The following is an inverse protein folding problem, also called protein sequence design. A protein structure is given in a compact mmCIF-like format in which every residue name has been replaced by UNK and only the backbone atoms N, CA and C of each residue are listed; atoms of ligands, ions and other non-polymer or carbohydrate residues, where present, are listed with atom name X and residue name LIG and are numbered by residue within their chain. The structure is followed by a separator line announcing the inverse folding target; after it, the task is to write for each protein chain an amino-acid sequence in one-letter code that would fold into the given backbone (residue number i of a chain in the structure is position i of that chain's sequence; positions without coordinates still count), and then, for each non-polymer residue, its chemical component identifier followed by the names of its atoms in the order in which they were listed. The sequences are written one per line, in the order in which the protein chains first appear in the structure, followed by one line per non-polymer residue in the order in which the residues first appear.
data_IF_463669962159
#
_entry.id   IF_463669962159
#
_cell.length_a   1.000
_cell.length_b   1.000
_cell.length_c   1.000
_cell.angle_alpha   90.00
_cell.angle_beta   90.00
_cell.angle_gamma   90.00
#
_symmetry.space_group_name_H-M   'P 1'
#
loop_
_entity.id
_entity.type
_entity.pdbx_description
1 polymer ?
#
# COMPACT_ATOMS: atom_id res chain seq x y z
N UNK A 1 45.21 -40.01 69.28
CA UNK A 1 45.08 -38.67 70.25
C UNK A 1 43.43 -38.35 69.91
N UNK A 2 42.58 -38.17 70.97
CA UNK A 2 42.10 -37.09 71.50
C UNK A 2 40.60 -37.29 70.72
N UNK A 3 39.28 -37.88 71.11
CA UNK A 3 38.01 -37.39 71.04
C UNK A 3 37.56 -35.76 71.04
N UNK A 4 36.21 -35.55 71.53
CA UNK A 4 34.68 -35.89 71.52
C UNK A 4 34.21 -34.73 70.48
N UNK A 5 32.85 -35.04 69.65
CA UNK A 5 31.49 -34.79 70.39
C UNK A 5 30.69 -33.89 70.45
N UNK A 6 30.01 -33.46 70.50
CA UNK A 6 28.88 -32.42 71.34
C UNK A 6 27.38 -32.78 70.87
N UNK A 7 26.73 -33.46 71.45
CA UNK A 7 24.87 -32.48 70.97
C UNK A 7 24.32 -31.57 71.63
N UNK A 8 23.08 -31.64 71.61
CA UNK A 8 22.16 -30.63 71.79
C UNK A 8 21.64 -29.25 70.88
N UNK A 9 20.88 -28.83 71.10
CA UNK A 9 19.46 -28.98 71.67
C UNK A 9 18.43 -28.73 70.76
N UNK A 10 17.68 -29.13 70.87
CA UNK A 10 15.92 -28.67 70.99
C UNK A 10 15.32 -27.36 71.26
N UNK A 11 14.02 -26.82 69.92
CA UNK A 11 13.33 -25.89 70.57
C UNK A 11 12.95 -25.50 68.98
N UNK A 12 11.38 -26.12 68.98
CA UNK A 12 10.16 -25.71 69.31
C UNK A 12 10.05 -24.42 68.36
N UNK A 13 9.04 -24.48 67.20
CA UNK A 13 8.43 -23.28 66.78
C UNK A 13 7.06 -23.45 66.62
N UNK A 14 5.98 -23.33 67.59
CA UNK A 14 4.36 -23.24 67.13
C UNK A 14 4.25 -22.12 67.71
N UNK A 15 2.76 -21.46 67.08
CA UNK A 15 2.17 -20.59 67.43
C UNK A 15 2.54 -18.75 67.38
N UNK A 16 2.29 -17.90 66.67
CA UNK A 16 1.66 -16.89 67.09
C UNK A 16 0.64 -16.35 65.28
N UNK A 17 -0.42 -16.59 65.32
CA UNK A 17 -1.54 -16.00 64.72
C UNK A 17 -2.16 -14.87 65.34
N UNK A 18 -1.67 -13.28 65.45
CA UNK A 18 -2.82 -12.90 65.56
C UNK A 18 -2.36 -10.91 64.74
N UNK A 19 -3.73 -10.76 64.36
CA UNK A 19 -3.82 -8.93 64.52
C UNK A 19 -2.61 -8.81 63.18
N UNK A 20 -3.47 -8.35 61.85
CA UNK A 20 -3.67 -6.89 61.26
C UNK A 20 -4.94 -6.73 60.71
N UNK A 21 -5.55 -5.93 61.17
CA UNK A 21 -6.91 -5.63 61.11
C UNK A 21 -6.35 -4.10 59.97
N UNK A 22 -7.06 -4.10 59.17
CA UNK A 22 -7.62 -2.60 59.08
C UNK A 22 -6.11 -1.82 58.00
N UNK A 23 -6.13 -1.93 57.17
CA UNK A 23 -5.50 -0.88 56.14
C UNK A 23 -6.76 -1.67 55.29
N UNK A 24 -7.90 -0.42 54.58
CA UNK A 24 -9.03 -0.48 53.94
C UNK A 24 -8.17 0.48 52.47
N UNK A 25 -8.06 -0.69 51.81
CA UNK A 25 -7.33 -0.91 49.97
C UNK A 25 -8.41 -0.25 49.55
N UNK A 26 -8.52 1.15 49.97
CA UNK A 26 -9.43 2.08 48.33
C UNK A 26 -9.11 2.23 47.02
N UNK A 27 -9.53 0.95 46.41
CA UNK A 27 -9.62 0.43 45.09
C UNK A 27 -10.41 1.93 44.46
N UNK A 28 -9.34 2.63 44.09
CA UNK A 28 -9.71 4.36 43.37
C UNK A 28 -10.06 3.52 41.65
N UNK A 29 -11.10 3.20 41.55
CA UNK A 29 -12.00 3.31 40.38
C UNK A 29 -11.60 4.53 39.28
N UNK A 30 -10.59 4.24 39.03
CA UNK A 30 -10.13 5.38 38.08
C UNK A 30 -11.48 5.03 36.34
N UNK A 31 -12.49 5.61 36.67
CA UNK A 31 -13.49 5.96 35.51
C UNK A 31 -12.41 5.72 33.96
N UNK A 32 -12.79 4.88 33.35
CA UNK A 32 -11.47 5.18 32.21
C UNK A 32 -12.65 5.60 31.26
N UNK A 33 -11.77 7.30 31.19
CA UNK A 33 -12.75 7.97 30.01
C UNK A 33 -13.12 6.76 28.50
N UNK A 34 -14.03 6.62 28.43
CA UNK A 34 -14.22 6.20 27.17
C UNK A 34 -13.91 7.08 25.77
N UNK A 35 -12.70 6.95 24.90
CA UNK A 35 -12.81 7.69 24.36
C UNK A 35 -13.59 7.51 22.49
N UNK A 36 -14.08 8.76 22.19
CA UNK A 36 -15.15 8.62 20.87
C UNK A 36 -14.91 7.38 20.13
N UNK A 37 -13.02 7.11 19.85
CA UNK A 37 -12.61 6.11 19.52
C UNK A 37 -12.93 4.54 19.54
N UNK A 38 -13.03 4.56 21.05
CA UNK A 38 -13.07 3.17 21.76
C UNK A 38 -14.83 2.89 21.15
N UNK A 39 -15.88 4.12 21.82
CA UNK A 39 -16.98 3.63 21.32
C UNK A 39 -17.62 3.05 19.86
N UNK A 40 -16.94 3.97 19.22
CA UNK A 40 -17.62 3.85 17.68
C UNK A 40 -16.59 2.53 17.25
N UNK A 41 -15.64 2.33 17.34
CA UNK A 41 -14.90 0.88 17.34
C UNK A 41 -15.81 -0.11 17.86
N UNK A 42 -16.16 -0.40 19.26
CA UNK A 42 -17.03 -0.62 19.91
C UNK A 42 -18.75 -1.19 19.24
N UNK A 43 -19.21 -0.17 18.58
CA UNK A 43 -20.54 -0.18 18.00
C UNK A 43 -20.05 -1.23 16.53
N UNK A 44 -19.16 -0.58 16.03
CA UNK A 44 -18.47 -1.61 14.13
C UNK A 44 -18.21 -3.07 15.26
N UNK A 45 -17.68 -3.14 15.89
CA UNK A 45 -17.30 -4.41 16.46
C UNK A 45 -18.63 -5.66 16.69
N UNK A 46 -19.78 -4.98 17.65
CA UNK A 46 -20.97 -5.95 17.71
C UNK A 46 -21.57 -5.29 16.38
N UNK A 47 -21.90 -4.36 15.86
CA UNK A 47 -22.49 -4.87 14.82
C UNK A 47 -22.64 -5.62 13.56
N UNK A 48 -20.64 -6.08 13.29
CA UNK A 48 -19.84 -6.89 12.62
C UNK A 48 -20.78 -7.97 13.10
N UNK A 49 -20.86 -8.59 14.42
CA UNK A 49 -21.01 -9.91 14.80
C UNK A 49 -22.68 -10.07 14.71
N UNK A 50 -23.30 -9.26 14.85
CA UNK A 50 -24.59 -9.18 14.20
C UNK A 50 -25.32 -9.31 12.98
N UNK A 51 -24.02 -8.75 12.55
CA UNK A 51 -24.55 -8.81 11.08
C UNK A 51 -24.14 -10.63 10.00
N UNK A 52 -22.72 -10.89 11.27
CA UNK A 52 -21.98 -12.43 10.48
C UNK A 52 -23.72 -13.23 11.11
N UNK A 53 -24.03 -13.26 11.72
CA UNK A 53 -25.68 -14.07 12.77
C UNK A 53 -26.37 -13.91 11.19
N UNK A 54 -26.91 -12.33 11.24
CA UNK A 54 -28.18 -12.33 10.43
C UNK A 54 -28.05 -12.27 9.12
N UNK A 55 -27.34 -13.05 8.10
CA UNK A 55 -27.04 -13.09 6.68
C UNK A 55 -27.28 -14.64 6.72
N UNK A 56 -28.01 -14.91 5.81
CA UNK A 56 -28.60 -16.21 5.82
C UNK A 56 -27.93 -17.00 4.83
N UNK A 57 -26.68 -17.46 5.58
CA UNK A 57 -25.39 -18.40 4.92
C UNK A 57 -26.01 -19.79 5.35
N UNK A 58 -25.68 -20.59 3.89
CA UNK A 58 -25.89 -22.04 3.39
C UNK A 58 -24.76 -22.56 4.55
N UNK A 59 -25.04 -23.80 5.09
CA UNK A 59 -24.61 -24.68 6.73
C UNK A 59 -22.83 -24.56 5.95
N UNK A 60 -22.73 -24.93 4.81
CA UNK A 60 -20.94 -25.35 4.49
C UNK A 60 -20.16 -23.92 4.64
N UNK A 61 -20.69 -23.10 4.75
CA UNK A 61 -20.03 -22.14 4.60
C UNK A 61 -19.99 -21.23 6.25
N UNK A 62 -18.49 -20.91 6.36
CA UNK A 62 -18.35 -20.06 7.97
C UNK A 62 -18.83 -19.07 7.72
N UNK A 63 -19.53 -18.68 8.86
CA UNK A 63 -20.45 -17.28 8.91
C UNK A 63 -19.39 -16.09 9.18
N UNK A 64 -18.59 -16.07 9.93
CA UNK A 64 -17.64 -15.01 10.18
C UNK A 64 -16.87 -14.88 9.31
N UNK A 65 -16.26 -15.89 8.34
CA UNK A 65 -14.81 -15.51 7.69
C UNK A 65 -15.66 -15.25 6.36
N UNK A 66 -16.95 -15.64 6.03
CA UNK A 66 -17.77 -15.21 4.62
C UNK A 66 -18.68 -13.73 5.10
N UNK A 67 -18.65 -13.42 6.15
CA UNK A 67 -18.83 -11.87 6.96
C UNK A 67 -17.47 -10.79 6.24
N UNK A 68 -16.15 -11.40 6.69
CA UNK A 68 -15.46 -10.59 6.55
C UNK A 68 -15.11 -10.40 5.24
N UNK A 69 -15.04 -11.71 4.44
CA UNK A 69 -15.27 -11.45 3.09
C UNK A 69 -15.85 -10.80 1.99
N UNK A 70 -17.24 -11.02 2.76
CA UNK A 70 -18.09 -10.10 1.78
C UNK A 70 -18.11 -8.70 2.29
N UNK A 71 -18.17 -8.07 3.36
CA UNK A 71 -17.61 -6.90 3.78
C UNK A 71 -15.97 -6.27 3.31
N UNK A 72 -15.21 -7.14 2.94
CA UNK A 72 -14.23 -6.73 2.16
C UNK A 72 -14.28 -6.64 1.13
N UNK A 73 -15.04 -7.00 0.31
CA UNK A 73 -15.58 -6.75 -0.76
C UNK A 73 -16.40 -5.92 -1.28
N UNK A 74 -17.47 -5.36 -0.62
CA UNK A 74 -18.68 -4.71 -0.41
C UNK A 74 -17.66 -3.26 -0.10
N UNK A 75 -16.94 -2.74 0.47
CA UNK A 75 -16.19 -1.99 1.72
C UNK A 75 -15.29 -1.49 -0.03
N UNK A 76 -14.84 -2.48 -0.34
CA UNK A 76 -13.61 -2.11 -1.39
C UNK A 76 -14.56 -1.56 -2.85
N UNK A 77 -15.76 -2.39 -2.96
CA UNK A 77 -16.58 -1.69 -4.38
C UNK A 77 -16.79 -0.72 -3.92
N UNK A 78 -17.46 -0.44 -3.03
CA UNK A 78 -17.99 1.21 -2.51
C UNK A 78 -17.09 2.23 -2.07
N UNK A 79 -16.10 2.49 -1.77
CA UNK A 79 -15.06 2.83 -1.10
C UNK A 79 -13.91 3.42 -1.87
N UNK A 80 -12.98 2.21 -2.45
CA UNK A 80 -11.70 2.18 -3.24
C UNK A 80 -12.18 2.40 -4.76
N UNK A 81 -12.61 1.48 -5.70
CA UNK A 81 -13.11 1.37 -6.95
C UNK A 81 -12.94 2.84 -7.88
N UNK A 82 -14.27 3.38 -7.39
CA UNK A 82 -14.40 4.85 -7.86
C UNK A 82 -13.27 5.74 -7.68
N UNK A 83 -12.25 5.84 -6.73
CA UNK A 83 -11.54 6.72 -6.57
C UNK A 83 -10.30 5.35 -7.76
N UNK A 84 -10.35 4.51 -7.72
CA UNK A 84 -9.17 3.96 -8.81
C UNK A 84 -8.97 4.45 -10.12
N UNK A 85 -10.69 4.00 -10.36
CA UNK A 85 -11.11 4.29 -11.67
C UNK A 85 -10.97 6.00 -12.24
N UNK A 86 -11.34 6.80 -10.97
CA UNK A 86 -11.17 8.30 -11.38
C UNK A 86 -9.14 8.66 -11.52
N UNK A 87 -8.57 8.34 -10.82
CA UNK A 87 -7.42 8.55 -10.83
C UNK A 87 -6.97 7.45 -12.34
N UNK A 88 -6.92 6.74 -12.16
CA UNK A 88 -6.68 5.91 -13.95
C UNK A 88 -7.25 6.77 -14.91
N UNK A 89 -8.02 7.38 -15.03
CA UNK A 89 -9.00 8.05 -16.31
C UNK A 89 -8.16 9.30 -16.54
N UNK A 90 -7.64 9.76 -15.46
CA UNK A 90 -6.25 11.10 -15.07
C UNK A 90 -5.15 10.64 -15.79
N UNK A 91 -4.40 9.79 -14.89
CA UNK A 91 -3.53 9.34 -15.42
C UNK A 91 -3.82 8.52 -16.98
N UNK A 92 -4.77 8.07 -17.88
CA UNK A 92 -4.42 8.09 -19.30
C UNK A 92 -4.64 9.57 -19.75
N UNK A 93 -5.31 10.07 -19.69
CA UNK A 93 -5.20 11.55 -19.94
C UNK A 93 -4.21 12.09 -20.34
N UNK A 94 -3.33 12.32 -18.90
CA UNK A 94 -1.49 12.87 -18.55
C UNK A 94 -0.95 12.17 -20.20
N UNK A 95 -0.86 10.40 -19.70
CA UNK A 95 0.26 10.14 -21.01
C UNK A 95 -0.62 9.88 -22.32
N UNK A 96 -1.84 10.17 -22.32
CA UNK A 96 -1.94 9.72 -23.91
C UNK A 96 -2.46 11.44 -25.08
N UNK A 97 -2.70 12.19 -24.18
CA UNK A 97 -2.49 13.20 -24.97
C UNK A 97 -1.64 14.42 -24.58
N UNK A 98 -1.74 14.83 -22.90
CA UNK A 98 -0.30 15.35 -22.66
C UNK A 98 0.64 15.40 -23.23
N UNK A 99 1.30 13.79 -22.74
CA UNK A 99 2.92 13.64 -22.96
C UNK A 99 3.23 13.81 -24.65
N UNK A 100 2.22 13.25 -25.31
CA UNK A 100 2.19 13.55 -26.88
C UNK A 100 2.30 14.86 -27.49
N UNK A 101 1.39 15.64 -26.43
CA UNK A 101 1.30 17.40 -26.95
C UNK A 101 2.82 18.16 -26.89
N UNK A 102 3.14 17.59 -25.90
CA UNK A 102 4.29 18.13 -25.20
C UNK A 102 5.81 17.80 -26.32
N UNK A 103 5.41 16.49 -26.85
CA UNK A 103 6.47 16.01 -27.41
C UNK A 103 6.30 16.76 -28.54
N UNK A 104 5.07 17.54 -29.45
CA UNK A 104 4.92 17.94 -30.05
C UNK A 104 5.62 19.01 -30.34
N UNK A 105 5.42 19.92 -29.67
CA UNK A 105 5.56 21.26 -29.26
C UNK A 105 7.39 21.30 -28.50
N UNK A 106 7.80 20.32 -28.19
CA UNK A 106 8.92 20.56 -28.02
C UNK A 106 10.54 20.73 -29.09
N UNK A 107 10.34 20.93 -30.21
CA UNK A 107 11.25 21.32 -31.02
C UNK A 107 11.07 22.92 -30.76
N UNK A 108 9.61 23.54 -30.81
CA UNK A 108 9.31 25.03 -30.51
C UNK A 108 9.86 25.12 -29.30
N UNK A 109 10.00 24.96 -28.02
CA UNK A 109 10.30 25.18 -27.04
C UNK A 109 11.94 25.30 -27.28
N UNK A 110 12.47 24.27 -28.54
CA UNK A 110 14.48 24.27 -28.46
C UNK A 110 14.19 25.36 -29.36
N UNK A 111 13.71 25.71 -30.51
CA UNK A 111 14.21 27.08 -31.05
C UNK A 111 14.04 28.13 -29.98
N UNK A 112 12.80 28.25 -29.10
CA UNK A 112 12.80 29.66 -28.76
C UNK A 112 14.14 30.03 -27.88
N UNK A 113 14.66 28.46 -27.11
CA UNK A 113 15.87 28.44 -26.48
C UNK A 113 17.23 28.92 -27.24
N UNK A 114 17.21 28.63 -28.32
CA UNK A 114 18.09 28.65 -28.92
C UNK A 114 18.70 30.30 -29.94
N UNK A 115 17.01 30.60 -29.69
CA UNK A 115 16.47 31.99 -30.04
C UNK A 115 17.25 32.84 -29.19
N UNK A 116 16.90 32.88 -27.47
CA UNK A 116 17.59 33.36 -26.79
C UNK A 116 18.64 33.25 -26.49
N UNK A 117 19.29 32.09 -26.23
CA UNK A 117 20.71 31.77 -25.85
C UNK A 117 21.38 33.11 -27.13
N UNK A 118 20.88 33.08 -28.55
CA UNK A 118 21.64 33.86 -29.42
C UNK A 118 21.92 35.41 -29.09
N UNK A 119 20.22 35.46 -28.74
CA UNK A 119 19.79 37.39 -27.98
C UNK A 119 20.85 37.61 -27.49
N UNK A 120 21.06 36.35 -26.06
CA UNK A 120 21.83 37.11 -24.82
C UNK A 120 23.51 36.86 -25.25
N UNK A 121 23.59 36.55 -26.24
CA UNK A 121 25.03 36.31 -26.99
C UNK A 121 25.70 35.20 -25.98
N UNK A 122 24.97 34.45 -25.93
CA UNK A 122 25.63 33.38 -25.07
C UNK A 122 26.58 32.95 -25.84
N UNK A 123 28.49 32.60 -25.58
CA UNK A 123 29.06 31.78 -26.26
C UNK A 123 30.05 31.43 -25.25
N UNK A 124 30.51 30.08 -25.08
CA UNK A 124 31.06 29.22 -24.63
C UNK A 124 31.90 28.44 -24.87
N UNK A 125 33.32 28.58 -25.00
CA UNK A 125 34.47 27.55 -25.26
C UNK A 125 34.53 26.23 -25.51
N UNK A 126 33.47 25.80 -24.49
CA UNK A 126 33.42 24.01 -24.49
C UNK A 126 31.69 23.98 -25.00
N UNK A 127 31.40 22.63 -25.71
CA UNK A 127 30.46 22.31 -26.26
C UNK A 127 29.60 21.80 -25.32
N UNK A 128 30.06 21.14 -23.56
CA UNK A 128 29.72 20.63 -22.92
C UNK A 128 28.93 21.52 -21.90
N UNK A 129 29.24 22.71 -22.10
CA UNK A 129 28.82 24.28 -21.84
C UNK A 129 27.68 24.72 -22.19
N UNK A 130 27.54 24.51 -23.40
CA UNK A 130 26.25 25.04 -24.45
C UNK A 130 25.63 24.37 -23.90
N UNK A 131 25.81 23.03 -24.19
CA UNK A 131 24.49 21.39 -23.70
C UNK A 131 23.87 22.13 -22.40
N UNK A 132 24.64 22.02 -21.38
CA UNK A 132 24.32 22.34 -19.87
C UNK A 132 23.32 23.18 -19.82
N UNK A 133 23.25 24.73 -20.56
CA UNK A 133 22.92 26.26 -20.45
C UNK A 133 21.60 25.68 -21.06
N UNK A 134 21.68 25.31 -22.58
CA UNK A 134 20.45 24.53 -22.87
C UNK A 134 19.67 24.03 -22.25
N UNK A 135 20.05 23.00 -21.51
CA UNK A 135 18.78 22.06 -20.66
C UNK A 135 18.62 22.64 -19.77
N UNK A 136 19.45 23.39 -19.09
CA UNK A 136 19.38 24.14 -17.94
C UNK A 136 17.63 25.27 -18.41
N UNK A 137 17.96 25.76 -19.49
CA UNK A 137 16.91 26.74 -19.75
C UNK A 137 15.62 25.93 -20.69
N UNK A 138 15.86 25.23 -21.30
CA UNK A 138 14.82 24.02 -21.64
C UNK A 138 13.52 23.41 -20.87
N UNK A 139 14.33 22.93 -19.51
CA UNK A 139 13.68 22.32 -18.69
C UNK A 139 12.48 23.10 -17.86
N UNK A 140 13.50 24.72 -17.52
CA UNK A 140 11.68 25.40 -16.91
C UNK A 140 10.94 25.47 -17.48
N UNK A 141 11.35 25.82 -19.31
CA UNK A 141 9.89 26.02 -19.90
C UNK A 141 8.80 24.64 -20.95
N UNK A 142 10.10 23.92 -20.14
CA UNK A 142 8.96 22.37 -20.75
C UNK A 142 7.79 22.23 -19.41
N UNK A 143 8.97 21.95 -18.40
CA UNK A 143 7.86 21.81 -17.16
C UNK A 143 6.84 23.14 -16.90
N UNK A 144 6.96 24.24 -16.86
CA UNK A 144 5.90 25.28 -17.41
C UNK A 144 4.92 24.93 -18.15
N UNK A 145 5.14 24.59 -19.53
CA UNK A 145 3.81 23.74 -20.16
C UNK A 145 3.53 22.48 -19.88
N UNK A 146 4.37 21.82 -19.46
CA UNK A 146 3.59 20.69 -19.08
C UNK A 146 2.79 20.96 -17.90
N UNK A 147 2.73 21.83 -16.92
CA UNK A 147 2.06 22.27 -15.80
C UNK A 147 0.51 23.31 -16.46
N UNK A 148 0.80 23.62 -17.61
CA UNK A 148 -0.68 24.38 -18.38
C UNK A 148 -1.14 23.35 -19.12
N UNK A 149 -1.19 22.17 -19.38
CA UNK A 149 -1.31 21.17 -20.05
C UNK A 149 -2.02 20.12 -19.48
N UNK A 150 -1.34 20.10 -17.85
CA UNK A 150 -2.05 19.38 -16.99
C UNK A 150 -2.92 19.99 -16.37
N UNK A 151 -3.15 21.25 -15.92
CA UNK A 151 -4.28 21.86 -15.88
C UNK A 151 -5.18 22.07 -16.42
N UNK A 152 -5.27 22.47 -17.89
CA UNK A 152 -5.67 22.57 -19.39
C UNK A 152 -6.76 21.59 -19.15
N UNK A 153 -5.89 20.01 -19.35
CA UNK A 153 -7.09 18.89 -19.07
C UNK A 153 -7.37 18.16 -17.56
N UNK A 154 -7.26 19.60 -16.79
CA UNK A 154 -7.61 18.40 -15.48
C UNK A 154 -7.16 17.35 -15.20
N UNK A 155 -5.77 16.95 -15.48
CA UNK A 155 -4.60 16.15 -14.92
C UNK A 155 -3.53 16.09 -14.09
N UNK A 156 -3.52 16.98 -12.93
CA UNK A 156 -2.72 17.36 -11.91
C UNK A 156 -2.50 16.18 -11.30
N UNK A 157 -0.99 15.52 -11.01
CA UNK A 157 -0.42 14.65 -10.36
C UNK A 157 -0.51 14.61 -9.48
N UNK A 158 -0.39 15.15 -8.27
CA UNK A 158 -0.48 15.18 -6.82
C UNK A 158 -1.84 14.67 -6.46
N UNK A 159 -2.92 14.98 -6.39
CA UNK A 159 -4.69 14.37 -6.25
C UNK A 159 -4.34 13.42 -7.29
N UNK A 160 -3.85 12.63 -8.46
CA UNK A 160 -4.54 11.48 -8.67
C UNK A 160 -2.98 10.46 -7.84
N UNK A 161 -2.07 10.74 -7.76
CA UNK A 161 -1.31 10.22 -7.00
C UNK A 161 -1.82 10.13 -5.22
N UNK A 162 -1.67 10.59 -4.47
CA UNK A 162 -2.41 11.03 -2.99
C UNK A 162 -3.58 10.17 -2.98
N UNK A 163 -4.44 10.60 -3.44
CA UNK A 163 -6.29 10.40 -3.27
C UNK A 163 -6.38 8.65 -2.97
N UNK A 164 -5.75 7.66 -3.56
CA UNK A 164 -5.62 6.50 -3.50
C UNK A 164 -5.17 6.09 -2.52
N UNK A 165 -3.80 6.26 -1.94
CA UNK A 165 -3.94 5.70 -0.75
C UNK A 165 -4.88 6.61 0.55
N UNK A 166 -4.71 7.72 0.56
CA UNK A 166 -5.81 8.42 1.45
C UNK A 166 -7.08 7.87 1.28
N UNK A 167 -7.80 7.16 0.48
CA UNK A 167 -9.06 6.51 0.78
C UNK A 167 -9.14 5.13 1.01
N UNK A 168 -7.81 4.35 0.71
CA UNK A 168 -7.38 3.04 1.46
C UNK A 168 -7.05 2.90 2.69
N UNK A 169 -6.13 3.56 3.20
CA UNK A 169 -5.52 3.86 4.50
C UNK A 169 -6.70 3.70 5.39
N UNK A 170 -7.40 4.29 5.90
CA UNK A 170 -8.61 4.69 7.06
C UNK A 170 -9.20 3.73 6.87
N UNK A 171 -10.16 3.12 5.86
CA UNK A 171 -10.52 1.66 5.65
C UNK A 171 -9.43 0.72 6.08
N UNK A 172 -8.64 0.06 5.96
CA UNK A 172 -7.60 -0.93 5.83
C UNK A 172 -7.14 -0.62 7.21
N UNK A 173 -6.89 0.78 7.81
CA UNK A 173 -6.79 0.59 9.55
C UNK A 173 -7.99 0.17 10.37
N UNK A 174 -8.94 1.17 9.80
CA UNK A 174 -10.23 0.90 10.97
C UNK A 174 -10.78 -0.38 10.66
N UNK A 175 -10.55 -0.97 9.64
CA UNK A 175 -11.05 -2.73 9.78
C UNK A 175 -10.25 -3.67 10.48
N UNK A 176 -8.83 -3.14 10.16
CA UNK A 176 -7.89 -4.10 11.05
C UNK A 176 -8.15 -4.06 12.68
N UNK A 177 -8.48 -2.75 13.22
CA UNK A 177 -8.59 -2.49 14.65
C UNK A 177 -9.75 -3.18 14.95
N UNK A 178 -10.89 -2.86 13.82
CA UNK A 178 -12.23 -3.73 14.41
C UNK A 178 -12.05 -4.98 14.61
N UNK A 179 -11.77 -5.65 13.29
CA UNK A 179 -11.38 -6.95 13.69
C UNK A 179 -10.41 -7.68 14.71
N UNK A 180 -9.21 -6.71 14.80
CA UNK A 180 -8.06 -6.86 16.30
C UNK A 180 -9.21 -6.88 17.48
N UNK A 181 -10.34 -6.40 17.22
CA UNK A 181 -10.73 -6.19 19.00
C UNK A 181 -11.69 -7.38 19.13
N UNK A 182 -12.75 -7.57 17.84
CA UNK A 182 -13.47 -8.67 17.98
C UNK A 182 -12.73 -10.40 18.25
N UNK A 183 -11.17 -10.22 17.91
CA UNK A 183 -10.60 -11.36 17.96
C UNK A 183 -10.11 -11.04 19.72
N UNK A 184 -10.11 -10.13 20.66
CA UNK A 184 -10.10 -9.96 21.73
C UNK A 184 -11.09 -11.35 22.91
N UNK A 185 -10.26 -12.05 23.58
CA UNK A 185 -10.95 -13.19 24.45
C UNK A 185 -11.49 -12.19 25.40
N UNK A 186 -12.94 -13.17 25.77
CA UNK A 186 -13.92 -14.06 25.37
C UNK A 186 -14.25 -13.61 24.35
N UNK A 187 -14.10 -14.00 23.18
CA UNK A 187 -14.66 -14.33 21.93
C UNK A 187 -15.21 -15.32 21.17
N UNK A 188 -16.55 -15.31 20.19
CA UNK A 188 -17.07 -16.24 19.07
C UNK A 188 -16.25 -16.93 18.31
N UNK A 189 -15.23 -15.83 17.76
CA UNK A 189 -13.93 -16.35 16.64
C UNK A 189 -13.40 -17.34 16.73
N UNK A 190 -13.30 -17.76 18.04
CA UNK A 190 -12.57 -19.14 18.56
C UNK A 190 -13.04 -20.39 18.01
N UNK A 191 -14.76 -20.12 17.80
CA UNK A 191 -14.95 -21.62 17.16
C UNK A 191 -15.08 -21.62 16.05
N UNK A 192 -14.70 -20.90 15.29
CA UNK A 192 -14.80 -20.79 13.62
C UNK A 192 -13.41 -21.39 13.27
N UNK A 193 -13.05 -22.06 12.50
CA UNK A 193 -11.81 -22.61 11.55
C UNK A 193 -12.06 -21.78 10.02
N UNK A 194 -10.95 -21.78 9.61
CA UNK A 194 -11.03 -21.50 8.13
C UNK A 194 -9.48 -22.06 7.60
N UNK A 195 -9.84 -22.64 6.37
CA UNK A 195 -8.36 -22.92 5.72
C UNK A 195 -7.59 -23.84 6.66
N UNK A 196 -6.24 -23.14 6.83
CA UNK A 196 -5.21 -23.44 7.48
C UNK A 196 -5.15 -22.92 9.41
N UNK A 197 -6.76 -21.62 9.25
CA UNK A 197 -6.61 -21.30 10.82
C UNK A 197 -7.51 -22.39 11.47
N UNK A 198 -7.14 -22.37 13.00
CA UNK A 198 -7.96 -23.68 13.38
C UNK A 198 -9.12 -22.97 14.88
N UNK A 199 -8.62 -21.54 14.55
CA UNK A 199 -9.22 -20.51 15.19
C UNK A 199 -9.04 -18.96 14.81
N UNK A 200 -10.35 -18.19 14.26
CA UNK A 200 -10.30 -16.92 13.80
C UNK A 200 -9.78 -15.74 15.03
N UNK A 201 -9.82 -16.32 15.73
CA UNK A 201 -9.06 -15.02 17.25
C UNK A 201 -7.39 -15.75 17.37
N UNK A 202 -6.78 -16.51 16.85
CA UNK A 202 -5.22 -16.23 16.79
C UNK A 202 -4.89 -16.30 15.46
N UNK A 203 -3.17 -16.60 15.53
CA UNK A 203 -2.24 -16.21 14.44
C UNK A 203 -2.54 -18.11 13.87
N UNK A 204 -2.68 -17.50 12.54
CA UNK A 204 -2.25 -19.17 11.67
C UNK A 204 -1.15 -20.15 11.98
N UNK A 205 -1.00 -20.56 12.78
CA UNK A 205 -0.37 -21.93 13.15
C UNK A 205 0.66 -22.21 11.99
N UNK A 206 0.43 -22.31 10.25
CA UNK A 206 1.44 -23.05 9.99
C UNK A 206 1.79 -21.22 8.83
N UNK A 207 1.47 -20.58 9.19
CA UNK A 207 2.03 -18.85 8.52
C UNK A 207 1.72 -19.38 7.25
N UNK A 208 0.68 -20.33 6.28
CA UNK A 208 0.26 -20.26 4.87
C UNK A 208 -0.45 -18.67 4.59
N UNK A 209 -1.13 -18.05 4.90
CA UNK A 209 -2.34 -16.74 5.05
C UNK A 209 -1.29 -16.03 4.94
N UNK A 210 -0.14 -15.45 5.96
CA UNK A 210 1.09 -14.71 5.45
C UNK A 210 1.81 -14.78 4.84
N UNK A 211 2.41 -16.06 4.52
CA UNK A 211 2.80 -16.72 2.92
C UNK A 211 2.17 -15.98 1.91
N UNK A 212 1.26 -16.66 1.69
CA UNK A 212 0.04 -15.82 0.42
C UNK A 212 -0.10 -14.65 0.24
N UNK A 213 -0.28 -13.85 1.40
CA UNK A 213 -0.34 -12.52 1.71
C UNK A 213 0.88 -12.02 0.82
N UNK A 214 2.03 -12.03 1.57
CA UNK A 214 3.18 -11.72 0.79
C UNK A 214 3.43 -11.80 -0.29
N UNK A 215 2.92 -13.20 -1.19
CA UNK A 215 2.94 -13.40 -2.59
C UNK A 215 1.66 -12.47 -3.54
N UNK A 216 0.59 -12.67 -3.04
CA UNK A 216 -0.22 -11.53 -3.45
C UNK A 216 0.22 -10.01 -3.22
N UNK A 217 0.65 -9.50 -2.03
CA UNK A 217 1.26 -8.34 -2.08
C UNK A 217 2.43 -8.02 -3.41
N UNK A 218 3.76 -9.44 -3.27
CA UNK A 218 4.68 -9.24 -4.07
C UNK A 218 4.06 -9.39 -6.24
N UNK A 219 2.79 -10.00 -6.14
CA UNK A 219 2.22 -10.04 -7.28
C UNK A 219 1.59 -8.58 -7.82
N UNK A 220 1.22 -7.68 -6.46
CA UNK A 220 0.37 -6.72 -7.05
C UNK A 220 1.68 -5.56 -6.82
N UNK A 221 2.87 -5.50 -6.62
CA UNK A 221 3.81 -4.52 -7.51
C UNK A 221 4.27 -5.23 -8.41
N UNK A 222 4.18 -6.00 -9.20
CA UNK A 222 4.96 -6.58 -10.78
C UNK A 222 3.92 -6.00 -11.48
N UNK A 223 2.54 -6.14 -11.27
CA UNK A 223 1.50 -6.01 -11.73
C UNK A 223 1.62 -5.03 -12.88
N UNK A 224 2.45 -3.54 -12.80
CA UNK A 224 2.66 -2.66 -13.55
C UNK A 224 3.29 -2.97 -14.78
N UNK A 225 4.60 -4.04 -14.46
CA UNK A 225 5.04 -4.61 -15.66
C UNK A 225 4.24 -5.56 -16.49
N UNK A 226 3.21 -6.16 -15.97
CA UNK A 226 2.43 -7.39 -16.84
C UNK A 226 2.01 -6.85 -18.18
N UNK A 227 1.50 -5.52 -18.02
CA UNK A 227 1.16 -4.94 -19.65
C UNK A 227 1.69 -3.46 -20.11
N UNK A 228 2.91 -4.25 -20.06
CA UNK A 228 4.12 -3.53 -20.98
C UNK A 228 3.85 -3.02 -22.47
N UNK A 229 3.04 -2.55 -22.97
CA UNK A 229 3.20 -2.72 -24.58
C UNK A 229 4.23 -2.23 -25.02
N UNK A 230 4.18 -2.61 -26.60
CA UNK A 230 6.14 -2.74 -27.18
C UNK A 230 6.86 -1.10 -27.18
N UNK A 231 5.57 -0.25 -27.09
CA UNK A 231 6.25 1.32 -26.97
C UNK A 231 7.05 1.53 -25.72
N UNK A 232 6.67 0.86 -24.43
CA UNK A 232 6.95 1.65 -23.57
C UNK A 232 8.28 0.41 -23.11
N UNK A 233 8.40 -1.19 -23.69
CA UNK A 233 9.46 -1.46 -23.45
C UNK A 233 10.69 -1.08 -24.24
N UNK A 234 10.20 -0.43 -25.64
CA UNK A 234 11.47 0.21 -26.62
C UNK A 234 12.25 1.69 -25.19
N UNK A 235 11.00 2.35 -24.97
CA UNK A 235 11.32 3.47 -23.96
C UNK A 235 12.21 2.83 -22.87
N UNK A 236 12.28 1.43 -22.16
CA UNK A 236 12.92 1.32 -21.08
C UNK A 236 14.24 1.29 -21.69
N UNK A 237 13.96 0.18 -22.97
CA UNK A 237 15.82 -0.34 -23.57
C UNK A 237 16.68 0.77 -23.41
N UNK A 238 16.01 2.49 -24.17
CA UNK A 238 16.65 3.41 -24.42
C UNK A 238 16.75 4.06 -23.07
N UNK A 239 16.70 3.95 -22.09
CA UNK A 239 16.47 4.57 -20.47
C UNK A 239 18.04 3.92 -20.47
N UNK A 240 17.33 2.56 -20.69
CA UNK A 240 18.56 1.47 -19.91
C UNK A 240 20.19 1.66 -21.00
N UNK A 241 20.29 2.00 -21.66
CA UNK A 241 21.33 2.24 -22.98
C UNK A 241 21.74 3.38 -22.42
N UNK A 242 20.91 4.47 -21.97
CA UNK A 242 21.34 5.92 -21.92
C UNK A 242 22.18 6.23 -20.48
N UNK A 243 21.46 5.03 -19.11
CA UNK A 243 21.85 5.06 -18.18
C UNK A 243 23.12 4.10 -17.97
N UNK A 244 23.23 3.35 -18.66
CA UNK A 244 24.37 2.45 -18.77
C UNK A 244 25.69 3.37 -19.82
N UNK A 245 25.50 3.89 -20.24
CA UNK A 245 26.10 4.96 -20.85
C UNK A 245 26.75 5.73 -19.92
N UNK A 246 25.92 6.45 -19.10
CA UNK A 246 26.17 7.69 -18.18
C UNK A 246 27.41 6.40 -16.66
N UNK A 247 26.82 5.41 -16.82
CA UNK A 247 27.39 5.13 -15.80
C UNK A 247 29.13 4.24 -16.00
N UNK A 248 28.96 4.02 -17.41
CA UNK A 248 30.17 3.69 -17.90
C UNK A 248 31.29 5.42 -17.93
N UNK A 249 30.20 6.33 -17.67
CA UNK A 249 31.16 7.35 -17.73
C UNK A 249 31.07 7.64 -16.63
N UNK A 250 31.63 7.27 -15.87
CA UNK A 250 31.28 7.06 -14.52
C UNK A 250 30.31 8.18 -13.56
N UNK A 251 29.48 8.66 -14.16
CA UNK A 251 28.32 9.48 -13.33
C UNK A 251 26.77 8.70 -12.73
N UNK A 252 27.01 9.27 -11.25
CA UNK A 252 26.18 8.02 -10.32
C UNK A 252 24.76 8.35 -10.62
N UNK A 253 24.07 7.66 -11.60
CA UNK A 253 22.67 8.06 -12.13
C UNK A 253 21.68 6.92 -11.14
N UNK A 254 21.16 7.28 -9.81
CA UNK A 254 19.89 7.00 -9.37
C UNK A 254 18.85 6.99 -9.84
N UNK A 255 18.29 5.82 -9.95
CA UNK A 255 16.87 5.25 -10.93
C UNK A 255 15.80 5.49 -9.38
N UNK A 256 14.96 6.64 -9.06
CA UNK A 256 14.37 5.92 -8.26
C UNK A 256 13.13 4.93 -8.26
N UNK A 257 12.84 4.83 -9.28
CA UNK A 257 11.86 3.65 -10.06
C UNK A 257 12.34 2.60 -9.47
N UNK A 258 13.57 2.22 -9.62
CA UNK A 258 14.36 0.85 -9.01
C UNK A 258 14.42 0.89 -7.79
N UNK A 259 14.56 2.12 -6.76
CA UNK A 259 14.65 1.67 -6.06
C UNK A 259 13.51 1.29 -4.96
N UNK A 260 12.58 1.97 -5.63
CA UNK A 260 11.10 2.27 -4.47
C UNK A 260 10.63 0.43 -5.01
N UNK A 261 10.67 0.14 -6.49
CA UNK A 261 10.26 -1.12 -6.54
C UNK A 261 10.93 -2.24 -5.91
N UNK A 262 12.66 -2.12 -5.53
CA UNK A 262 12.98 -3.00 -4.33
C UNK A 262 12.50 -2.45 -3.23
N UNK A 263 12.70 -1.85 -2.48
CA UNK A 263 12.04 -1.21 -1.28
C UNK A 263 10.11 -2.14 -1.44
N UNK A 264 9.59 -1.94 -2.17
CA UNK A 264 8.19 -2.69 -2.16
C UNK A 264 8.20 -3.95 -2.13
N UNK A 265 9.48 -4.54 -3.17
CA UNK A 265 9.30 -5.91 -2.96
C UNK A 265 9.99 -6.49 -1.44
N UNK A 266 10.63 -5.67 -0.66
CA UNK A 266 11.46 -5.88 0.63
C UNK A 266 10.12 -5.97 1.41
N UNK A 267 8.75 -4.73 1.21
CA UNK A 267 8.01 -4.31 2.20
C UNK A 267 6.87 -6.05 1.75
N UNK A 268 6.83 -6.46 1.23
CA UNK A 268 6.50 -7.36 0.69
C UNK A 268 6.35 -9.06 1.85
N UNK A 269 7.58 -9.17 2.00
CA UNK A 269 8.32 -10.32 2.56
C UNK A 269 8.20 -9.66 4.01
N UNK A 270 8.58 -8.29 4.55
CA UNK A 270 8.62 -7.81 6.04
C UNK A 270 6.68 -7.93 6.04
N UNK A 271 5.66 -7.63 5.12
CA UNK A 271 4.35 -7.81 5.49
C UNK A 271 3.86 -9.07 5.30
N UNK A 272 4.88 -10.50 5.99
CA UNK A 272 4.32 -11.75 6.39
C UNK A 272 5.21 -11.82 7.60
N UNK A 273 6.31 -11.49 8.35
CA UNK A 273 6.30 -11.57 9.66
C UNK A 273 5.26 -10.53 10.21
N UNK A 274 4.61 -9.79 9.78
CA UNK A 274 3.88 -8.98 10.95
C UNK A 274 2.27 -9.24 10.97
N UNK A 275 2.02 -10.07 9.50
CA UNK A 275 0.90 -10.79 9.60
C UNK A 275 1.17 -11.78 9.97
N UNK A 276 1.90 -12.67 10.44
CA UNK A 276 2.15 -13.91 11.41
C UNK A 276 2.34 -13.33 12.71
N UNK A 277 1.83 -12.38 12.85
CA UNK A 277 1.47 -11.79 14.53
C UNK A 277 0.10 -11.53 14.93
N UNK A 278 -0.78 -10.83 13.91
CA UNK A 278 -2.39 -10.49 13.89
C UNK A 278 -3.28 -11.81 14.07
N UNK A 279 -4.53 -11.60 14.50
CA UNK A 279 -5.58 -12.91 14.86
C UNK A 279 -5.66 -13.14 13.47
N UNK A 280 -6.29 -14.42 12.79
CA UNK A 280 -6.69 -15.00 11.51
C UNK A 280 -7.58 -14.00 10.73
N UNK A 281 -8.63 -13.72 11.43
CA UNK A 281 -9.75 -12.61 10.86
C UNK A 281 -8.95 -11.72 10.05
N UNK A 282 -7.96 -11.23 10.82
CA UNK A 282 -7.02 -10.10 10.79
C UNK A 282 -6.52 -10.37 8.94
N UNK A 283 -5.71 -11.73 8.90
CA UNK A 283 -5.07 -12.44 8.38
C UNK A 283 -6.45 -12.27 6.69
N UNK A 284 -7.12 -13.08 7.25
CA UNK A 284 -8.52 -13.35 6.33
C UNK A 284 -9.01 -11.74 5.19
N UNK A 285 -8.71 -11.08 6.37
CA UNK A 285 -9.09 -9.71 5.68
C UNK A 285 -8.19 -9.11 4.61
N UNK A 286 -6.68 -9.41 5.36
CA UNK A 286 -5.38 -8.44 4.71
C UNK A 286 -5.73 -9.71 3.49
N UNK A 287 -5.57 -10.77 3.14
CA UNK A 287 -5.78 -11.47 1.81
C UNK A 287 -6.41 -11.45 1.25
N UNK A 288 -7.56 -11.37 1.44
CA UNK A 288 -9.03 -11.05 0.72
C UNK A 288 -9.04 -9.61 -0.16
N UNK A 289 -8.18 -8.69 0.94
CA UNK A 289 -8.53 -6.90 0.19
C UNK A 289 -6.86 -7.13 -0.66
N UNK A 290 -5.60 -7.43 -0.11
CA UNK A 290 -4.62 -7.80 -1.17
C UNK A 290 -4.97 -8.45 -2.70
N UNK A 291 -6.06 -9.40 -2.35
CA UNK A 291 -6.64 -10.57 -3.86
C UNK A 291 -7.47 -9.32 -4.87
N UNK A 292 -8.51 -8.74 -4.17
CA UNK A 292 -9.35 -7.97 -4.32
C UNK A 292 -8.26 -6.83 -5.46
N UNK A 293 -7.40 -6.56 -4.97
CA UNK A 293 -6.07 -5.12 -5.48
C UNK A 293 -5.82 -5.53 -6.42
N UNK A 294 -5.28 -7.19 -6.44
CA UNK A 294 -4.80 -7.62 -7.89
C UNK A 294 -5.81 -7.61 -8.86
N UNK A 295 -6.43 -8.12 -8.59
CA UNK A 295 -7.71 -8.22 -9.54
C UNK A 295 -7.89 -6.96 -10.34
N UNK A 296 -8.66 -5.96 -9.43
CA UNK A 296 -8.92 -4.28 -9.17
C UNK A 296 -7.70 -4.05 -10.49
N UNK A 297 -6.39 -4.21 -10.34
CA UNK A 297 -5.15 -3.14 -10.75
C UNK A 297 -5.02 -4.06 -11.96
N UNK A 298 -5.71 -5.87 -12.58
CA UNK A 298 -5.20 -6.61 -13.68
C UNK A 298 -6.71 -5.84 -14.40
N UNK A 299 -7.99 -5.89 -14.13
CA UNK A 299 -8.65 -5.49 -15.22
C UNK A 299 -9.03 -3.93 -15.34
N UNK A 300 -8.57 -2.89 -14.20
CA UNK A 300 -8.34 -1.82 -14.72
C UNK A 300 -7.02 -1.41 -15.95
N UNK A 301 -5.52 -2.47 -15.68
CA UNK A 301 -4.87 -2.34 -16.76
C UNK A 301 -4.94 -2.55 -18.19
N UNK A 302 -5.55 -3.88 -18.05
CA UNK A 302 -6.71 -4.56 -19.15
C UNK A 302 -7.51 -3.90 -19.85
N UNK A 303 -8.14 -2.84 -19.25
CA UNK A 303 -9.61 -1.94 -19.95
C UNK A 303 -8.65 -0.56 -20.42
N UNK A 304 -7.53 -0.03 -19.62
CA UNK A 304 -7.15 1.00 -20.03
C UNK A 304 -6.27 0.84 -21.35
N UNK A 305 -5.69 -0.78 -21.43
CA UNK A 305 -4.91 -0.71 -22.19
C UNK A 305 -5.47 -1.28 -23.58
N UNK A 306 -6.50 -1.66 -23.76
CA UNK A 306 -7.43 -1.71 -24.73
C UNK A 306 -7.92 -0.54 -25.11
N UNK A 307 -8.46 0.39 -24.80
CA UNK A 307 -8.95 1.87 -24.69
C UNK A 307 -7.65 2.57 -25.48
N UNK A 308 -6.43 2.19 -25.07
CA UNK A 308 -5.22 3.13 -25.42
C UNK A 308 -5.06 2.65 -27.19
N UNK A 309 -5.22 1.09 -27.19
CA UNK A 309 -4.96 0.41 -28.77
C UNK A 309 -6.02 0.99 -29.63
N UNK A 310 -7.48 1.30 -29.07
CA UNK A 310 -8.28 1.85 -29.82
C UNK A 310 -8.12 3.50 -30.08
N UNK A 311 -7.70 4.01 -29.31
CA UNK A 311 -7.11 5.81 -29.34
C UNK A 311 -6.24 5.42 -30.90
N UNK A 312 -4.85 4.73 -30.27
CA UNK A 312 -3.97 4.57 -31.52
C UNK A 312 -4.47 3.75 -32.69
N UNK A 313 -5.39 3.12 -33.10
CA UNK A 313 -5.76 2.81 -34.40
C UNK A 313 -7.06 4.07 -35.09
N UNK A 314 -7.54 4.98 -34.25
CA UNK A 314 -8.34 5.73 -34.57
C UNK A 314 -7.54 6.87 -35.16
N UNK A 315 -6.22 7.56 -34.00
CA UNK A 315 -5.35 8.33 -34.69
C UNK A 315 -4.67 8.09 -35.45
N UNK A 316 -4.02 6.85 -35.82
CA UNK A 316 -3.43 5.92 -37.43
C UNK A 316 -4.29 6.33 -38.52
N UNK A 317 -5.34 6.12 -38.54
CA UNK A 317 -6.21 5.80 -39.58
C UNK A 317 -6.65 7.57 -39.80
N UNK A 318 -6.99 8.84 -39.43
CA UNK A 318 -7.02 9.78 -39.15
C UNK A 318 -5.65 10.77 -39.69
N UNK A 319 -4.59 10.30 -39.97
CA UNK A 319 -3.10 10.99 -40.52
C UNK A 319 -2.72 9.94 -41.49
N UNK A 320 -3.56 8.92 -42.36
CA UNK A 320 -2.86 8.29 -43.57
C UNK A 320 -4.10 9.19 -44.44
N UNK A 321 -3.30 9.36 -45.62
CA UNK A 321 -3.39 10.61 -46.39
C UNK A 321 -4.66 9.63 -47.81
#
# INVERSE_FOLDING_TARGET
MLRPGLSLTIRRCAIAQTRQDAAGFRVSHRLSRRTFISSAVQGLSDGFLDLAIALPYPPSLPAYTTTIILLTVASRLALTVPFSIWARRRQWRAENIVVPEIKKEMPQIQRQVLQQMTADGFKASKEEDIKREFAKRVQPLADARRKELLSKYHCSTLPTMILPPLTQLPLFVGSTIVLSKVAQAPTVLDFESFFTITSLAHPDPTATLPIILGLVTLANVETARWFIGAGALEREKKVAEWTAARRAKGENVIEPKKFIQASLRGLSVARILVAAMVPGSVQIFWVTSAVFGLFQSWILEWWYSRKTDRHLRTSTSATAP
#
